data_IF_985192258375
#
_entry.id   IF_985192258375
#
_cell.length_a   1.000
_cell.length_b   1.000
_cell.length_c   1.000
_cell.angle_alpha   90.00
_cell.angle_beta   90.00
_cell.angle_gamma   90.00
#
_symmetry.space_group_name_H-M   'P 1'
#
loop_
_entity.id
_entity.type
_entity.pdbx_description
1 polymer ?
#
# COMPACT_ATOMS: atom_id res chain seq x y z
N UNK A 1 1.69 29.05 -8.92
CA UNK A 1 1.66 27.62 -8.98
C UNK A 1 2.25 27.29 -7.34
N UNK A 2 1.40 27.11 -6.41
CA UNK A 2 1.13 26.86 -5.17
C UNK A 2 1.87 26.13 -4.40
N UNK A 3 3.47 25.85 -4.40
CA UNK A 3 3.97 24.86 -4.15
C UNK A 3 3.97 24.75 -2.50
N UNK A 4 2.93 25.27 -1.74
CA UNK A 4 2.71 25.01 -0.82
C UNK A 4 1.96 23.74 0.35
N UNK A 5 1.06 23.31 -0.67
CA UNK A 5 -0.40 22.08 -0.51
C UNK A 5 0.78 20.93 -0.53
N UNK A 6 1.88 20.75 -1.46
CA UNK A 6 2.18 19.48 -1.61
C UNK A 6 3.49 19.04 -0.64
N UNK A 7 4.05 19.82 0.34
CA UNK A 7 4.65 19.85 1.20
C UNK A 7 4.26 19.69 2.56
N UNK A 8 2.67 20.04 2.54
CA UNK A 8 2.15 19.98 3.89
C UNK A 8 1.65 18.57 3.81
N UNK A 9 0.96 17.83 2.98
CA UNK A 9 0.84 16.70 2.96
C UNK A 9 1.82 15.68 3.40
N UNK A 10 3.26 15.77 3.09
CA UNK A 10 3.85 14.84 3.35
C UNK A 10 4.49 14.89 4.75
N UNK A 11 4.66 16.43 4.95
CA UNK A 11 5.30 16.15 6.73
C UNK A 11 4.13 15.40 7.25
N UNK A 12 2.85 15.49 7.13
CA UNK A 12 1.96 15.48 7.88
C UNK A 12 1.84 13.77 7.97
N UNK A 13 1.89 13.49 6.51
CA UNK A 13 2.46 11.32 6.44
C UNK A 13 3.38 10.96 7.54
N UNK A 14 4.65 11.90 7.14
CA UNK A 14 5.76 11.30 8.14
C UNK A 14 5.22 11.57 10.04
N UNK A 15 4.78 12.26 9.85
CA UNK A 15 4.43 12.73 11.69
C UNK A 15 3.50 11.73 12.07
N UNK A 16 2.27 11.75 11.55
CA UNK A 16 1.36 10.67 11.84
C UNK A 16 1.93 8.96 12.00
N UNK A 17 2.51 8.54 11.01
CA UNK A 17 3.34 7.24 11.04
C UNK A 17 4.31 7.18 12.36
N UNK A 18 4.41 7.92 12.68
CA UNK A 18 6.08 7.91 14.32
C UNK A 18 4.83 7.79 15.56
N UNK A 19 4.04 8.74 15.18
CA UNK A 19 3.00 8.82 17.04
C UNK A 19 1.99 7.45 17.11
N UNK A 20 1.54 6.57 15.87
CA UNK A 20 1.34 5.24 16.12
C UNK A 20 1.57 4.28 16.86
N UNK A 21 3.09 4.46 16.61
CA UNK A 21 3.38 3.00 16.96
C UNK A 21 4.25 2.93 18.61
N UNK A 22 3.33 3.90 19.17
CA UNK A 22 4.19 3.87 20.84
C UNK A 22 3.10 3.52 21.61
N UNK A 23 1.78 3.14 21.45
CA UNK A 23 0.96 2.68 22.63
C UNK A 23 0.03 1.65 21.93
N UNK A 24 0.52 0.51 22.62
CA UNK A 24 0.43 -1.18 22.72
C UNK A 24 -0.15 -1.33 24.25
N UNK A 25 -1.62 -1.13 24.23
CA UNK A 25 -2.25 -1.31 25.89
C UNK A 25 -2.97 -2.60 25.27
N UNK A 26 -3.12 -3.67 26.11
CA UNK A 26 -3.23 -5.21 25.93
C UNK A 26 -4.95 -5.03 25.74
N UNK A 27 -5.29 -4.99 24.46
CA UNK A 27 -7.11 -5.60 24.00
C UNK A 27 -6.78 -6.26 22.79
N UNK A 28 -7.55 -7.24 22.68
CA UNK A 28 -8.05 -8.16 21.62
C UNK A 28 -7.11 -8.08 20.42
N UNK A 29 -6.11 -8.78 19.93
CA UNK A 29 -5.29 -8.06 18.86
C UNK A 29 -6.10 -8.48 17.34
N UNK A 30 -6.57 -7.28 17.40
CA UNK A 30 -6.91 -7.19 15.74
C UNK A 30 -6.21 -7.51 15.26
N UNK A 31 -6.04 -8.63 13.87
CA UNK A 31 -5.57 -8.80 13.56
C UNK A 31 -5.11 -7.54 11.98
N UNK A 32 -3.64 -7.74 11.81
CA UNK A 32 -3.13 -6.27 10.81
C UNK A 32 -3.08 -6.08 10.13
N UNK A 33 -3.82 -4.67 9.68
CA UNK A 33 -4.74 -4.76 8.24
C UNK A 33 -3.52 -5.32 6.61
N UNK A 34 -4.00 -6.08 6.27
CA UNK A 34 -3.12 -6.38 5.58
C UNK A 34 -2.40 -7.74 5.30
N UNK A 35 -3.06 -8.65 6.18
CA UNK A 35 -2.54 -10.07 6.87
C UNK A 35 -3.28 -10.94 6.09
N UNK A 36 -4.22 -10.86 5.73
CA UNK A 36 -5.50 -11.50 4.98
C UNK A 36 -5.12 -11.42 3.84
N UNK A 37 -5.06 -10.37 2.86
CA UNK A 37 -4.53 -9.77 1.87
C UNK A 37 -3.07 -10.84 1.17
N UNK A 38 -1.82 -10.88 2.79
CA UNK A 38 -0.63 -11.83 2.58
C UNK A 38 -1.16 -13.41 2.47
N UNK A 39 -2.43 -13.81 3.27
CA UNK A 39 -2.55 -15.14 2.96
C UNK A 39 -3.29 -15.20 1.89
N UNK A 40 -2.95 -14.58 1.13
CA UNK A 40 -4.31 -14.99 -0.44
C UNK A 40 -5.56 -14.71 -0.20
N UNK A 41 -6.29 -14.13 0.70
CA UNK A 41 -7.11 -14.02 1.39
C UNK A 41 -7.45 -12.24 0.67
N UNK A 42 -8.99 -12.16 0.10
CA UNK A 42 -9.40 -10.83 -0.14
C UNK A 42 -9.72 -9.92 0.89
N UNK A 43 -8.97 -8.96 0.99
CA UNK A 43 -9.06 -8.33 1.70
C UNK A 43 -9.42 -6.29 1.36
N UNK A 44 -10.51 -5.72 2.06
CA UNK A 44 -10.29 -4.66 1.75
C UNK A 44 -9.64 -3.60 2.65
N UNK A 45 -8.56 -3.06 2.08
CA UNK A 45 -7.60 -2.23 2.55
C UNK A 45 -7.94 -0.40 2.59
N UNK A 46 -8.23 0.19 3.26
CA UNK A 46 -8.66 1.90 3.31
C UNK A 46 -7.07 2.25 3.30
N UNK A 47 -6.20 2.34 3.83
CA UNK A 47 -4.73 2.50 3.33
C UNK A 47 -3.52 1.40 4.11
N UNK A 48 -3.08 1.00 3.45
CA UNK A 48 -1.41 -0.03 3.38
C UNK A 48 -0.18 0.29 2.70
N UNK A 49 1.08 0.63 2.80
CA UNK A 49 2.16 0.46 2.33
C UNK A 49 2.68 -1.40 2.44
N UNK A 50 2.79 -2.37 1.88
CA UNK A 50 3.19 -3.64 2.24
C UNK A 50 5.14 -3.04 1.66
N UNK A 51 5.69 -3.68 2.67
CA UNK A 51 7.05 -3.54 2.68
C UNK A 51 7.13 -4.69 1.08
N UNK A 52 8.73 -4.41 0.57
CA UNK A 52 9.25 -5.32 -0.32
C UNK A 52 9.15 -6.29 0.42
N UNK A 53 9.56 -7.58 -0.48
CA UNK A 53 9.90 -8.55 -0.57
C UNK A 53 10.91 -9.32 -1.58
N UNK A 54 11.65 -10.35 -0.73
CA UNK A 54 12.80 -11.24 -1.91
C UNK A 54 12.26 -12.12 -2.68
N UNK A 55 11.05 -12.04 -3.36
CA UNK A 55 10.78 -13.20 -4.42
C UNK A 55 9.53 -12.21 -4.83
N UNK A 56 9.37 -12.72 -6.11
CA UNK A 56 8.09 -12.14 -7.29
C UNK A 56 7.02 -12.43 -6.39
N UNK A 57 6.29 -11.59 -6.35
CA UNK A 57 4.23 -12.64 -5.94
C UNK A 57 3.80 -11.33 -7.21
N UNK A 58 2.34 -12.03 -7.45
CA UNK A 58 1.33 -11.02 -7.68
C UNK A 58 0.65 -10.62 -6.74
N UNK A 59 -0.15 -9.49 -7.19
CA UNK A 59 -0.90 -8.35 -6.44
C UNK A 59 -2.47 -8.81 -7.31
N UNK A 60 -3.34 -8.82 -6.94
CA UNK A 60 -4.91 -9.18 -7.61
C UNK A 60 -5.56 -8.34 -6.83
N UNK A 61 -6.61 -7.45 -7.42
CA UNK A 61 -7.28 -5.96 -7.38
C UNK A 61 -8.05 -5.39 -7.71
N UNK A 62 -9.35 -4.61 -7.71
CA UNK A 62 -9.97 -3.40 -7.41
C UNK A 62 -10.05 -2.45 -6.37
N UNK A 63 -10.35 -1.57 -7.10
CA UNK A 63 -10.37 -0.15 -6.19
C UNK A 63 -9.84 1.04 -6.41
N UNK A 64 -10.01 2.22 -5.59
CA UNK A 64 -9.53 3.18 -5.97
C UNK A 64 -8.02 3.68 -6.57
N UNK A 65 -7.34 2.96 -5.75
CA UNK A 65 -5.68 3.09 -6.17
C UNK A 65 -5.14 1.89 -5.53
N UNK A 66 -4.16 0.96 -6.45
CA UNK A 66 -3.22 0.17 -6.13
C UNK A 66 -2.03 0.67 -6.89
N UNK A 67 -0.70 0.56 -6.32
CA UNK A 67 0.26 0.80 -7.20
C UNK A 67 1.69 0.26 -6.46
N UNK A 68 2.61 -0.21 -7.58
CA UNK A 68 3.84 -0.69 -7.49
C UNK A 68 4.79 0.03 -7.70
N UNK A 69 5.68 0.14 -6.48
CA UNK A 69 6.85 1.47 -6.24
C UNK A 69 8.23 0.39 -6.78
N UNK A 70 9.42 0.88 -7.62
CA UNK A 70 10.52 0.54 -8.11
C UNK A 70 11.19 1.21 -6.66
N UNK A 71 11.81 0.08 -6.03
CA UNK A 71 12.90 0.54 -4.83
C UNK A 71 14.33 1.74 -5.54
N UNK A 72 14.45 1.65 -6.72
CA UNK A 72 16.02 2.44 -7.25
C UNK A 72 14.75 3.14 -7.71
N UNK A 73 13.70 3.72 -8.36
CA UNK A 73 13.12 4.96 -8.68
C UNK A 73 12.95 5.99 -7.17
N UNK A 74 12.79 7.34 -7.15
CA UNK A 74 12.28 8.18 -6.41
C UNK A 74 10.69 8.07 -6.31
N UNK A 75 10.56 8.27 -5.41
CA UNK A 75 8.86 8.11 -4.77
C UNK A 75 7.96 9.77 -5.87
N UNK A 76 9.03 10.18 -5.67
CA UNK A 76 7.85 11.61 -6.80
C UNK A 76 8.26 10.91 -8.23
N UNK A 77 8.87 9.69 -8.41
CA UNK A 77 8.51 9.40 -10.00
C UNK A 77 7.31 8.72 -9.76
N UNK A 78 6.54 8.37 -10.91
CA UNK A 78 5.35 7.51 -11.92
C UNK A 78 5.52 6.37 -11.10
N UNK A 79 4.78 5.50 -10.54
CA UNK A 79 5.06 4.04 -9.84
C UNK A 79 5.32 2.91 -11.60
N UNK A 80 5.86 2.21 -11.32
CA UNK A 80 6.30 1.37 -12.05
C UNK A 80 4.42 0.52 -12.97
N UNK A 81 3.83 0.51 -11.43
CA UNK A 81 2.43 -0.02 -12.35
C UNK A 81 1.11 0.77 -11.75
N UNK A 82 0.44 0.74 -11.84
CA UNK A 82 -0.51 1.49 -10.97
C UNK A 82 -1.86 1.16 -11.73
N UNK A 83 -3.09 1.05 -10.89
CA UNK A 83 -4.40 0.61 -11.27
C UNK A 83 -5.49 1.08 -10.31
N UNK A 84 -6.49 1.70 -11.16
CA UNK A 84 -7.79 2.46 -10.42
C UNK A 84 -9.03 2.43 -11.36
N UNK A 85 -9.49 1.80 -10.94
CA UNK A 85 -10.51 0.91 -11.31
C UNK A 85 -11.68 0.36 -10.34
N UNK A 86 -12.60 0.72 -9.58
CA UNK A 86 -13.49 0.20 -8.26
C UNK A 86 -14.10 -1.23 -9.01
N UNK A 87 -14.74 -0.88 -10.50
CA UNK A 87 -15.13 -2.39 -10.88
C UNK A 87 -14.72 -3.49 -11.63
N UNK A 88 -13.16 -3.37 -11.79
CA UNK A 88 -12.66 -4.26 -12.46
C UNK A 88 -11.41 -4.77 -11.73
N UNK A 89 -11.26 -6.02 -11.51
CA UNK A 89 -10.95 -6.54 -10.89
C UNK A 89 -8.80 -7.16 -11.85
N UNK A 90 -7.81 -6.86 -11.46
CA UNK A 90 -6.51 -6.78 -12.26
C UNK A 90 -5.86 -7.43 -11.80
N UNK A 91 -5.05 -8.49 -12.21
CA UNK A 91 -3.40 -8.94 -11.70
C UNK A 91 -2.42 -8.26 -12.13
N UNK A 92 -1.44 -7.70 -11.29
CA UNK A 92 -0.15 -7.71 -11.93
C UNK A 92 0.84 -8.28 -11.31
N UNK A 93 2.26 -8.59 -11.64
CA UNK A 93 3.17 -9.22 -11.26
C UNK A 93 3.78 -7.74 -10.08
N UNK A 94 3.70 -8.16 -8.88
CA UNK A 94 5.18 -7.60 -8.14
C UNK A 94 6.70 -8.05 -7.79
N UNK A 95 7.75 -7.22 -8.58
CA UNK A 95 8.75 -8.24 -9.07
C UNK A 95 9.49 -7.67 -7.54
N UNK A 96 10.23 -8.97 -7.38
CA UNK A 96 11.37 -9.14 -5.90
C UNK A 96 11.95 -7.25 -5.75
N UNK A 97 11.86 -7.10 -4.16
CA UNK A 97 12.24 -5.60 -3.78
C UNK A 97 11.30 -4.41 -3.96
N UNK A 98 10.33 -4.64 -5.02
CA UNK A 98 9.26 -3.37 -5.25
C UNK A 98 8.06 -3.71 -3.82
N UNK A 99 7.84 -2.25 -3.74
CA UNK A 99 6.82 -1.87 -2.78
C UNK A 99 5.04 -1.76 -3.14
N UNK A 100 4.77 -1.90 -2.34
CA UNK A 100 2.79 -1.77 -2.98
C UNK A 100 2.32 -1.13 -2.04
N UNK A 101 1.70 -0.07 -2.80
CA UNK A 101 0.81 1.15 -1.71
C UNK A 101 -0.64 0.63 -2.48
N UNK A 102 -1.51 0.53 -1.12
CA UNK A 102 -3.20 0.32 -1.45
C UNK A 102 -4.20 1.17 -0.92
N UNK A 103 -4.50 1.76 -1.56
CA UNK A 103 -5.66 3.17 -0.95
C UNK A 103 -7.31 2.60 -1.58
N UNK A 104 -8.09 2.59 -0.34
CA UNK A 104 -9.29 1.93 -0.42
C UNK A 104 -9.94 1.41 -1.72
N UNK A 105 -8.81 0.04 -1.39
CA UNK A 105 -8.89 -1.15 -2.64
C UNK A 105 -9.59 -2.67 -1.82
N UNK A 106 -9.77 -3.80 -2.33
CA UNK A 106 -9.78 -4.59 -2.28
C UNK A 106 -8.81 -5.52 -3.09
N UNK A 107 -8.06 -6.25 -2.07
CA UNK A 107 -6.58 -7.35 -2.77
C UNK A 107 -6.61 -8.31 -1.96
N UNK A 108 -5.65 -9.23 -2.44
CA UNK A 108 -5.16 -10.62 -2.42
C UNK A 108 -3.59 -10.50 -2.92
N UNK A 109 -2.75 -11.16 -2.34
CA UNK A 109 -1.39 -11.74 -2.60
C UNK A 109 -1.37 -12.74 -3.13
N UNK A 110 -0.55 -13.50 -4.39
CA UNK A 110 -0.56 -14.80 -4.83
C UNK A 110 0.96 -14.91 -5.00
#
# INVERSE_FOLDING_TARGET
>A
MDTSNTLITTKTYVQIYTRKQGHMGAGRMSEETGAKALKEEWEYIKMKLFKEVMYTRNITGKGKLIQIYDPNASMDSPAYWEWEEEHKVKTSDVPAGYKVCVVAATVKFT
#
